data_IF_279301915607
#
_entry.id   IF_279301915607
#
_cell.length_a   1.000
_cell.length_b   1.000
_cell.length_c   1.000
_cell.angle_alpha   90.00
_cell.angle_beta   90.00
_cell.angle_gamma   90.00
#
_symmetry.space_group_name_H-M   'P 1'
#
loop_
_entity.id
_entity.type
_entity.pdbx_description
1 polymer ?
#
# COMPACT_ATOMS: atom_id res chain seq x y z
N UNK A 1 -40.43 -1.96 8.02
CA UNK A 1 -39.41 -2.84 8.46
C UNK A 1 -38.64 -3.22 8.10
N UNK A 2 -37.38 -2.60 7.86
CA UNK A 2 -35.84 -3.10 7.50
C UNK A 2 -36.16 -3.45 6.19
N UNK A 3 -36.01 -3.58 4.84
CA UNK A 3 -35.98 -4.63 3.88
C UNK A 3 -34.07 -4.92 3.73
N UNK A 4 -33.54 -4.23 4.41
CA UNK A 4 -31.85 -4.36 4.30
C UNK A 4 -31.51 -6.03 4.86
N UNK A 5 -32.77 -6.44 5.91
CA UNK A 5 -32.37 -7.68 6.71
C UNK A 5 -32.78 -8.62 5.60
N UNK A 6 -33.77 -8.68 4.63
CA UNK A 6 -34.01 -9.12 3.77
C UNK A 6 -33.27 -9.95 2.41
N UNK A 7 -32.28 -8.63 2.19
CA UNK A 7 -31.07 -9.20 1.46
C UNK A 7 -29.91 -9.15 2.01
N UNK A 8 -29.89 -9.61 3.26
CA UNK A 8 -28.58 -9.89 3.92
C UNK A 8 -27.36 -10.96 3.53
N UNK A 9 -27.91 -11.87 2.79
CA UNK A 9 -27.19 -13.08 1.88
C UNK A 9 -26.56 -12.26 0.76
N UNK A 10 -26.82 -11.16 -0.14
CA UNK A 10 -26.44 -10.44 -1.20
C UNK A 10 -25.27 -9.76 -0.66
N UNK A 11 -25.52 -9.02 0.97
CA UNK A 11 -24.65 -8.10 1.13
C UNK A 11 -23.83 -8.98 1.81
N UNK A 12 -23.49 -9.83 2.53
CA UNK A 12 -22.36 -10.82 3.06
C UNK A 12 -21.70 -11.54 2.12
N UNK A 13 -22.23 -11.71 0.73
CA UNK A 13 -21.59 -12.13 -0.40
C UNK A 13 -21.03 -11.24 -1.35
N UNK A 14 -21.05 -10.29 -1.07
CA UNK A 14 -20.63 -8.82 -2.05
C UNK A 14 -19.21 -8.43 -0.62
N UNK A 15 -19.59 -8.34 0.56
CA UNK A 15 -18.58 -8.01 1.14
C UNK A 15 -17.29 -8.83 1.45
N UNK A 16 -17.90 -10.60 1.54
CA UNK A 16 -16.81 -11.22 1.32
C UNK A 16 -16.47 -11.70 0.21
N UNK A 17 -16.75 -11.20 -0.73
CA UNK A 17 -16.24 -11.55 -1.75
C UNK A 17 -14.96 -10.15 -2.02
N UNK A 18 -15.36 -8.77 -1.89
CA UNK A 18 -14.29 -7.56 -1.32
C UNK A 18 -13.35 -7.89 -0.29
N UNK A 19 -13.66 -8.46 0.67
CA UNK A 19 -12.47 -9.02 1.76
C UNK A 19 -11.96 -9.91 1.79
N UNK A 20 -12.23 -10.87 0.71
CA UNK A 20 -11.54 -12.12 -0.59
C UNK A 20 -10.47 -11.63 -1.30
N UNK A 21 -10.58 -10.73 -1.90
CA UNK A 21 -9.85 -9.90 -2.92
C UNK A 21 -8.66 -9.36 -2.41
N UNK A 22 -9.34 -8.68 -1.30
CA UNK A 22 -8.33 -8.06 -0.09
C UNK A 22 -7.21 -8.92 0.46
N UNK A 23 -7.91 -10.50 0.96
CA UNK A 23 -6.96 -11.22 1.54
C UNK A 23 -6.01 -11.72 0.58
N UNK A 24 -6.29 -11.57 -0.68
CA UNK A 24 -5.56 -12.88 -1.56
C UNK A 24 -4.57 -11.40 -2.55
N UNK A 25 -4.77 -10.32 -2.18
CA UNK A 25 -3.65 -9.25 -2.61
C UNK A 25 -2.77 -9.11 -1.36
N UNK A 26 -3.45 -9.16 -0.51
CA UNK A 26 -1.79 -9.76 0.72
C UNK A 26 -0.86 -10.66 0.88
N UNK A 27 -1.96 -12.36 0.83
CA UNK A 27 -0.92 -13.15 0.07
C UNK A 27 -0.10 -12.77 -0.93
N UNK A 28 -0.34 -12.39 -2.05
CA UNK A 28 0.61 -12.02 -3.29
C UNK A 28 1.43 -11.06 -2.89
N UNK A 29 0.99 -10.02 -2.06
CA UNK A 29 2.20 -9.28 -1.43
C UNK A 29 3.09 -10.04 -0.61
N UNK A 30 2.58 -10.88 0.26
CA UNK A 30 3.18 -11.14 1.52
C UNK A 30 4.58 -12.41 0.40
N UNK A 31 3.94 -13.02 -0.69
CA UNK A 31 4.89 -13.87 -1.21
C UNK A 31 5.89 -12.69 -2.14
N UNK A 32 5.53 -12.10 -2.54
CA UNK A 32 6.43 -11.21 -3.86
C UNK A 32 7.74 -10.22 -2.67
N UNK A 33 7.10 -9.62 -1.68
CA UNK A 33 7.55 -8.48 -0.83
C UNK A 33 7.82 -8.87 0.57
N UNK A 34 7.44 -10.29 0.95
CA UNK A 34 7.91 -10.52 2.39
C UNK A 34 6.97 -10.02 3.05
N UNK A 35 5.79 -9.21 3.02
CA UNK A 35 4.94 -8.48 3.76
C UNK A 35 3.33 -8.71 3.30
N UNK A 36 2.58 -8.45 4.12
CA UNK A 36 0.80 -8.43 3.57
C UNK A 36 0.81 -6.97 2.82
N UNK A 37 1.46 -5.93 3.61
CA UNK A 37 1.07 -4.08 3.03
C UNK A 37 2.19 -3.68 2.86
N UNK A 38 2.62 -2.57 2.94
CA UNK A 38 4.04 -1.69 2.75
C UNK A 38 3.48 -1.17 3.89
N UNK A 39 4.49 -0.98 5.23
CA UNK A 39 4.33 -0.45 6.33
C UNK A 39 5.63 0.58 6.63
N UNK A 40 5.62 1.58 7.17
CA UNK A 40 6.47 2.50 7.10
C UNK A 40 7.44 2.40 8.35
N UNK A 41 8.23 3.87 8.31
CA UNK A 41 9.54 3.82 9.49
C UNK A 41 9.02 3.78 10.93
N UNK A 42 7.41 3.59 10.88
CA UNK A 42 6.98 3.15 12.60
C UNK A 42 7.40 1.78 12.89
N UNK A 43 6.84 1.10 12.02
CA UNK A 43 6.87 -0.65 11.74
C UNK A 43 8.05 -1.06 11.19
N UNK A 44 9.08 -0.12 10.77
CA UNK A 44 10.19 -1.05 10.48
C UNK A 44 11.77 0.20 10.49
N UNK A 45 13.32 -0.48 10.84
CA UNK A 45 14.07 0.58 10.72
C UNK A 45 14.23 1.22 9.78
N UNK A 46 14.16 2.72 9.07
CA UNK A 46 14.53 3.12 8.23
C UNK A 46 14.18 4.95 8.38
N UNK A 47 14.41 5.26 7.31
CA UNK A 47 14.82 6.91 7.55
C UNK A 47 13.36 7.71 6.53
N UNK A 48 13.09 8.69 7.08
CA UNK A 48 11.81 9.30 6.42
C UNK A 48 12.36 10.54 5.85
N UNK A 49 12.82 11.14 4.93
CA UNK A 49 13.20 12.33 4.18
C UNK A 49 11.59 13.25 3.94
N UNK A 50 11.35 14.15 4.11
CA UNK A 50 10.59 15.22 3.59
C UNK A 50 11.55 16.40 2.76
N UNK A 51 11.56 17.05 1.97
CA UNK A 51 11.77 17.83 0.92
C UNK A 51 10.92 18.85 0.23
N UNK A 52 11.06 20.00 0.51
CA UNK A 52 10.07 21.04 -0.29
C UNK A 52 11.04 21.19 -1.63
N UNK A 53 10.72 21.54 -2.50
CA UNK A 53 11.54 22.30 -4.04
C UNK A 53 10.69 23.59 -3.78
N UNK A 54 11.50 24.59 -4.78
CA UNK A 54 11.18 26.28 -5.06
C UNK A 54 10.37 25.41 -6.04
N UNK A 55 10.82 24.97 -6.81
CA UNK A 55 11.07 24.96 -8.31
C UNK A 55 9.95 23.27 -8.55
N UNK A 56 9.03 23.13 -9.55
CA UNK A 56 9.18 21.97 -10.03
C UNK A 56 10.28 20.79 -10.26
N UNK A 57 10.49 20.20 -9.32
CA UNK A 57 11.04 18.57 -9.92
C UNK A 57 10.47 17.24 -9.65
N UNK A 58 10.84 16.75 -11.01
CA UNK A 58 10.27 15.56 -11.51
C UNK A 58 10.93 14.36 -10.07
N UNK A 59 9.56 13.30 -10.00
CA UNK A 59 10.14 12.25 -9.55
C UNK A 59 11.47 11.48 -9.81
N UNK A 60 11.35 11.17 -11.06
CA UNK A 60 12.74 10.50 -11.33
C UNK A 60 13.82 10.90 -11.02
N UNK A 61 14.28 12.25 -11.34
CA UNK A 61 15.35 12.93 -10.86
C UNK A 61 15.62 12.97 -9.69
N UNK A 62 14.59 12.59 -8.64
CA UNK A 62 14.83 12.60 -7.12
C UNK A 62 15.42 11.00 -6.89
N UNK A 63 15.00 10.13 -7.81
CA UNK A 63 14.90 8.71 -7.67
C UNK A 63 15.96 8.57 -7.89
N UNK A 64 16.76 8.66 -9.23
CA UNK A 64 18.24 8.59 -9.48
C UNK A 64 19.16 9.16 -8.30
N UNK A 65 19.40 10.21 -8.09
CA UNK A 65 20.36 10.60 -6.73
C UNK A 65 20.20 9.72 -5.89
N UNK A 66 19.16 9.26 -5.10
CA UNK A 66 18.67 8.32 -4.11
C UNK A 66 19.36 7.00 -4.61
N UNK A 67 19.42 6.54 -5.40
CA UNK A 67 19.59 5.44 -5.67
C UNK A 67 21.43 5.90 -6.25
N UNK A 68 22.10 6.72 -6.53
CA UNK A 68 23.65 7.11 -6.35
C UNK A 68 24.17 6.86 -5.11
N UNK A 69 23.47 7.42 -4.14
CA UNK A 69 23.67 7.07 -2.85
C UNK A 69 23.53 5.74 -2.49
N UNK A 70 22.73 4.40 -3.45
CA UNK A 70 22.68 3.05 -2.59
C UNK A 70 21.15 3.32 -1.77
N UNK A 71 20.22 4.08 -2.09
CA UNK A 71 18.74 3.81 -1.63
C UNK A 71 18.72 3.62 -2.54
N UNK A 72 18.04 2.30 -2.76
CA UNK A 72 17.32 1.53 -4.01
C UNK A 72 15.68 1.44 -3.69
N UNK A 73 15.44 1.61 -2.79
CA UNK A 73 13.71 1.56 -2.70
C UNK A 73 13.65 2.98 -1.67
N UNK A 74 13.35 4.39 -2.29
CA UNK A 74 12.63 5.47 -1.71
C UNK A 74 11.79 5.70 -1.43
N UNK A 75 10.67 4.98 -0.22
CA UNK A 75 9.46 5.48 -0.50
C UNK A 75 8.79 6.15 0.51
#
# INVERSE_FOLDING_TARGET
>A
MFEIVQRRKLYFAISGTLIGLGILAMIFSFVTTGQPFGVGVDFRSGTRFEVQFTEPVQESAIREVFTEFGINNPA
#
